data_IF_975559381803
#
_entry.id   IF_975559381803
#
_cell.length_a   1.000
_cell.length_b   1.000
_cell.length_c   1.000
_cell.angle_alpha   90.00
_cell.angle_beta   90.00
_cell.angle_gamma   90.00
#
_symmetry.space_group_name_H-M   'P 1'
#
loop_
_entity.id
_entity.type
_entity.pdbx_description
1 polymer ?
#
# COMPACT_ATOMS: atom_id res chain seq x y z
N UNK A 1 -4.35 20.17 31.93
CA UNK A 1 -4.40 18.94 32.08
C UNK A 1 -5.96 18.49 31.51
N UNK A 2 -6.97 20.06 31.27
CA UNK A 2 -8.36 19.43 31.10
C UNK A 2 -8.82 19.57 29.36
N UNK A 3 -7.94 20.44 28.44
CA UNK A 3 -7.62 20.12 27.12
C UNK A 3 -7.73 18.47 26.41
N UNK A 4 -6.83 17.61 26.98
CA UNK A 4 -6.93 15.99 27.12
C UNK A 4 -7.92 15.64 26.91
N UNK A 5 -9.27 15.40 27.88
CA UNK A 5 -10.53 15.22 28.50
C UNK A 5 -11.32 15.38 27.78
N UNK A 6 -11.36 16.97 27.25
CA UNK A 6 -12.34 17.17 26.28
C UNK A 6 -12.27 17.10 24.46
N UNK A 7 -11.42 17.04 24.17
CA UNK A 7 -10.69 16.29 23.43
C UNK A 7 -11.19 14.69 22.79
N UNK A 8 -10.81 14.21 23.93
CA UNK A 8 -11.23 12.59 24.19
C UNK A 8 -12.65 12.24 24.42
N UNK A 9 -13.43 13.12 24.78
CA UNK A 9 -14.80 12.87 25.26
C UNK A 9 -15.54 13.17 23.44
N UNK A 10 -15.15 14.16 22.76
CA UNK A 10 -15.19 14.62 21.73
C UNK A 10 -15.16 13.67 21.02
N UNK A 11 -13.60 13.11 20.47
CA UNK A 11 -13.23 11.73 19.82
C UNK A 11 -14.25 10.59 20.17
N UNK A 12 -14.66 9.98 21.69
CA UNK A 12 -15.78 9.25 21.76
C UNK A 12 -16.92 9.09 21.07
N UNK A 13 -17.40 10.46 21.21
CA UNK A 13 -18.63 11.18 20.59
C UNK A 13 -18.57 10.82 19.18
N UNK A 14 -17.74 11.26 18.59
CA UNK A 14 -17.60 11.00 16.82
C UNK A 14 -17.29 9.77 16.13
N UNK A 15 -16.18 8.85 17.37
CA UNK A 15 -16.75 7.04 16.92
C UNK A 15 -17.52 6.31 17.28
N UNK A 16 -18.80 7.53 18.17
CA UNK A 16 -20.47 6.74 18.44
C UNK A 16 -20.74 6.98 16.96
N UNK A 17 -20.74 8.08 16.58
CA UNK A 17 -21.93 8.85 15.60
C UNK A 17 -21.06 8.44 14.12
N UNK A 18 -19.94 8.01 14.38
CA UNK A 18 -19.37 8.08 12.33
C UNK A 18 -18.02 6.58 12.75
N UNK A 19 -18.42 5.32 13.15
CA UNK A 19 -17.91 4.43 13.70
C UNK A 19 -16.95 3.98 12.06
N UNK A 20 -15.95 3.64 12.64
CA UNK A 20 -14.72 3.36 11.45
C UNK A 20 -15.29 2.06 10.60
N UNK A 21 -15.31 2.44 9.37
CA UNK A 21 -15.95 1.00 8.58
C UNK A 21 -14.69 -0.07 7.83
N UNK A 22 -14.98 -0.77 7.39
CA UNK A 22 -14.41 -2.04 6.64
C UNK A 22 -14.41 -1.11 5.24
N UNK A 23 -12.46 -1.33 5.30
CA UNK A 23 -12.69 -0.99 3.57
C UNK A 23 -12.79 -1.66 2.40
N UNK A 24 -13.75 -2.93 2.48
CA UNK A 24 -14.27 -3.22 1.77
C UNK A 24 -15.99 -3.09 1.44
N UNK A 25 -16.36 -3.62 2.69
CA UNK A 25 -17.80 -3.71 3.07
C UNK A 25 -18.59 -2.86 4.07
N UNK A 26 -17.91 -1.71 4.33
CA UNK A 26 -18.23 -0.72 5.15
C UNK A 26 -18.90 -1.21 7.06
N UNK A 27 -18.81 -2.95 7.08
CA UNK A 27 -19.19 -3.14 8.28
C UNK A 27 -18.18 -2.52 9.37
N UNK A 28 -18.66 -2.46 10.90
CA UNK A 28 -18.27 -1.46 12.04
C UNK A 28 -16.83 -2.49 11.95
N UNK A 29 -15.59 -1.84 12.28
CA UNK A 29 -14.36 -2.01 12.67
C UNK A 29 -13.71 -1.32 14.02
N UNK A 30 -12.74 -1.63 14.11
CA UNK A 30 -12.16 -0.96 15.70
C UNK A 30 -11.04 0.35 14.89
N UNK A 31 -10.49 0.45 14.04
CA UNK A 31 -9.95 1.79 13.26
C UNK A 31 -9.94 1.72 12.24
N UNK A 32 -10.23 3.06 11.71
CA UNK A 32 -10.08 3.46 10.44
C UNK A 32 -8.75 2.70 9.40
N UNK A 33 -8.81 2.44 7.92
CA UNK A 33 -8.06 1.83 7.30
C UNK A 33 -7.38 -0.03 7.60
N UNK A 34 -8.98 -0.59 8.54
CA UNK A 34 -9.10 -2.21 8.74
C UNK A 34 -9.70 -2.43 7.78
N UNK A 35 -9.64 -3.95 7.45
CA UNK A 35 -10.80 -4.82 7.00
C UNK A 35 -11.42 -5.45 8.26
N UNK A 36 -12.55 -5.49 7.81
CA UNK A 36 -13.39 -6.53 8.84
C UNK A 36 -12.51 -8.09 9.40
N UNK A 37 -13.12 -9.19 10.11
CA UNK A 37 -12.92 -10.07 10.27
C UNK A 37 -12.80 -11.31 8.63
N UNK A 38 -13.99 -10.92 8.00
CA UNK A 38 -14.51 -11.84 7.09
C UNK A 38 -13.80 -11.01 5.59
N UNK A 39 -13.66 -9.96 5.23
CA UNK A 39 -12.69 -9.36 4.50
C UNK A 39 -10.76 -9.40 4.36
N UNK A 40 -10.92 -9.26 5.72
CA UNK A 40 -9.72 -10.18 6.18
C UNK A 40 -9.17 -11.76 5.54
N UNK A 41 -10.25 -12.24 5.91
CA UNK A 41 -9.72 -13.74 5.23
C UNK A 41 -9.86 -14.48 3.93
N UNK A 42 -10.64 -13.04 3.31
CA UNK A 42 -11.07 -13.36 1.62
C UNK A 42 -10.07 -12.62 1.11
N UNK A 43 -9.27 -11.79 1.27
CA UNK A 43 -7.75 -10.77 1.13
C UNK A 43 -7.02 -11.98 0.79
N UNK A 44 -6.21 -12.29 -0.24
CA UNK A 44 -4.96 -12.46 -0.95
C UNK A 44 -4.02 -11.76 -0.24
N UNK A 45 -3.43 -11.86 0.71
CA UNK A 45 -2.02 -11.11 1.46
C UNK A 45 -1.03 -12.19 0.44
N UNK A 46 -0.38 -11.18 0.41
CA UNK A 46 1.24 -11.77 -0.39
C UNK A 46 2.16 -12.14 0.61
N UNK A 47 2.46 -13.20 1.52
CA UNK A 47 3.51 -14.07 2.37
C UNK A 47 4.34 -14.80 1.55
N UNK A 48 5.36 -15.18 2.38
CA UNK A 48 6.83 -15.92 2.51
C UNK A 48 5.93 -17.21 2.17
N UNK A 49 6.34 -18.20 1.41
CA UNK A 49 7.30 -18.01 0.45
C UNK A 49 7.18 -17.13 -0.71
N UNK A 50 8.06 -15.92 -0.83
CA UNK A 50 8.09 -15.32 -2.47
C UNK A 50 9.42 -14.95 -2.81
N UNK A 51 9.70 -14.83 -3.72
CA UNK A 51 11.17 -14.58 -4.83
C UNK A 51 11.66 -13.37 -4.04
N UNK A 52 13.07 -13.60 -3.58
CA UNK A 52 13.78 -12.80 -2.97
C UNK A 52 14.00 -11.37 -3.34
N UNK A 53 13.82 -11.48 -5.13
CA UNK A 53 14.00 -10.14 -6.08
C UNK A 53 12.66 -9.82 -6.05
N UNK A 54 11.78 -9.89 -6.98
CA UNK A 54 10.70 -9.57 -7.15
C UNK A 54 9.11 -9.61 -6.23
N UNK A 55 9.23 -10.55 -5.39
CA UNK A 55 8.38 -10.68 -4.63
C UNK A 55 7.34 -11.49 -5.10
N UNK A 56 7.71 -12.28 -6.39
CA UNK A 56 6.11 -13.35 -6.76
C UNK A 56 6.13 -14.33 -5.79
N UNK A 57 4.87 -14.92 -5.32
CA UNK A 57 4.44 -15.96 -4.70
C UNK A 57 4.88 -16.76 -4.72
N UNK A 58 5.72 -17.72 -4.04
CA UNK A 58 5.91 -19.21 -4.62
C UNK A 58 4.74 -20.37 -3.65
N UNK A 59 4.16 -21.07 -4.47
CA UNK A 59 3.74 -22.44 -3.72
C UNK A 59 4.16 -23.11 -2.90
N UNK A 60 5.67 -23.36 -2.96
CA UNK A 60 5.99 -23.89 -1.96
C UNK A 60 7.66 -23.68 -0.88
N UNK A 61 7.72 -24.05 0.25
CA UNK A 61 8.84 -23.15 0.16
C UNK A 61 10.17 -23.45 -0.06
N UNK A 62 10.40 -25.04 -1.02
CA UNK A 62 11.77 -25.31 -1.69
C UNK A 62 11.83 -24.22 -3.44
N UNK A 63 10.94 -23.37 -3.60
CA UNK A 63 10.78 -23.61 -4.67
C UNK A 63 11.73 -21.99 -4.91
N UNK A 64 12.43 -21.74 -5.82
CA UNK A 64 13.22 -20.96 -6.19
C UNK A 64 14.82 -21.40 -5.74
N UNK A 65 14.88 -22.12 -5.05
CA UNK A 65 16.09 -22.61 -4.84
C UNK A 65 16.79 -21.66 -3.79
N UNK A 66 18.13 -22.46 -2.97
CA UNK A 66 18.62 -21.47 -1.68
C UNK A 66 18.94 -20.07 -1.99
N UNK A 67 18.62 -19.50 -3.48
CA UNK A 67 18.69 -17.75 -3.02
C UNK A 67 17.40 -17.45 -3.30
N UNK A 68 16.25 -18.19 -3.39
CA UNK A 68 14.81 -17.90 -3.30
C UNK A 68 14.11 -17.02 -4.86
N UNK A 69 14.98 -17.50 -5.77
CA UNK A 69 14.40 -16.74 -7.07
C UNK A 69 13.81 -17.45 -8.04
N UNK A 70 12.92 -16.63 -8.78
CA UNK A 70 12.20 -16.63 -9.31
C UNK A 70 12.69 -17.64 -11.22
N UNK A 71 12.27 -18.36 -11.77
CA UNK A 71 13.12 -18.23 -12.97
C UNK A 71 13.05 -17.10 -13.64
N UNK A 72 12.84 -15.91 -14.17
CA UNK A 72 12.28 -14.75 -14.46
C UNK A 72 13.76 -14.11 -13.77
N UNK A 73 13.90 -14.23 -12.53
CA UNK A 73 14.79 -13.10 -11.78
C UNK A 73 15.96 -13.77 -11.85
N UNK A 74 16.36 -14.54 -12.50
CA UNK A 74 17.61 -15.35 -12.78
C UNK A 74 18.21 -15.37 -14.28
N UNK A 75 17.43 -15.90 -14.82
CA UNK A 75 17.20 -15.76 -16.55
C UNK A 75 17.64 -13.69 -17.24
N UNK A 76 16.74 -12.82 -16.27
CA UNK A 76 16.91 -11.60 -16.59
C UNK A 76 16.02 -10.75 -15.65
N UNK A 77 17.05 -10.13 -14.73
CA UNK A 77 17.99 -9.67 -13.65
C UNK A 77 17.21 -8.40 -13.62
N UNK A 78 15.88 -8.05 -12.82
CA UNK A 78 15.68 -6.58 -13.56
C UNK A 78 16.40 -5.38 -12.98
N UNK A 79 16.68 -3.94 -13.07
CA UNK A 79 17.24 -3.23 -12.53
C UNK A 79 17.30 -2.76 -11.42
N UNK A 80 16.80 -3.45 -10.49
CA UNK A 80 16.15 -3.31 -8.99
C UNK A 80 15.97 -4.55 -8.21
N UNK A 81 17.08 -4.37 -6.96
CA UNK A 81 17.21 -5.50 -5.99
C UNK A 81 16.07 -6.45 -5.66
N UNK A 82 15.04 -5.36 -4.86
CA UNK A 82 14.00 -5.94 -4.66
C UNK A 82 12.63 -5.40 -4.65
N UNK A 83 11.88 -6.41 -4.97
CA UNK A 83 10.70 -5.51 -4.62
C UNK A 83 9.51 -6.51 -4.08
N UNK A 84 8.15 -5.82 -3.20
CA UNK A 84 7.40 -6.48 -3.00
C UNK A 84 6.21 -5.90 -2.71
N UNK A 85 4.90 -6.74 -3.35
CA UNK A 85 3.70 -6.53 -2.93
C UNK A 85 3.14 -7.02 -1.80
N UNK A 86 1.85 -6.08 -1.19
CA UNK A 86 1.32 -6.93 -0.03
C UNK A 86 0.15 -7.50 -0.61
N UNK A 87 -0.98 -7.24 -2.09
CA UNK A 87 -1.82 -8.15 -2.09
C UNK A 87 -1.68 -8.86 -3.52
N UNK A 88 -2.26 -10.37 -3.34
CA UNK A 88 -2.06 -10.31 -5.05
C UNK A 88 -3.25 -9.92 -5.65
N UNK A 89 -3.24 -9.59 -6.67
CA UNK A 89 -4.84 -8.81 -7.50
C UNK A 89 -5.52 -9.62 -8.03
N UNK A 90 -6.80 -9.83 -7.16
CA UNK A 90 -8.15 -10.66 -7.28
C UNK A 90 -9.29 -9.48 -7.40
N UNK A 91 -10.40 -10.33 -7.26
CA UNK A 91 -11.66 -9.93 -6.51
C UNK A 91 -11.82 -9.03 -5.39
N UNK A 92 -10.99 -9.35 -4.04
CA UNK A 92 -10.92 -8.44 -3.39
C UNK A 92 -10.01 -7.29 -3.10
N UNK A 93 -8.83 -7.63 -3.86
CA UNK A 93 -8.18 -6.52 -3.17
C UNK A 93 -8.41 -5.17 -4.44
N UNK A 94 -9.07 -5.78 -5.77
CA UNK A 94 -9.44 -4.54 -6.29
C UNK A 94 -10.43 -3.65 -5.78
N UNK A 95 -11.26 -4.15 -4.44
CA UNK A 95 -12.47 -3.40 -3.99
C UNK A 95 -11.79 -2.21 -2.86
N UNK A 96 -10.23 -2.68 -2.95
CA UNK A 96 -9.30 -1.55 -1.67
C UNK A 96 -8.30 -0.56 -2.80
N UNK A 97 -7.78 -1.61 -4.16
CA UNK A 97 -6.70 -0.84 -4.67
C UNK A 97 -7.73 0.19 -6.02
N UNK A 98 -8.88 -0.50 -6.23
CA UNK A 98 -9.67 0.86 -7.20
C UNK A 98 -10.48 1.78 -6.65
N UNK A 99 -11.05 1.68 -5.99
CA UNK A 99 -11.71 3.29 -5.05
C UNK A 99 -10.21 3.65 -4.74
N UNK A 100 -8.84 3.57 -4.01
CA UNK A 100 -7.82 4.46 -3.87
C UNK A 100 -7.46 5.11 -5.22
N UNK A 101 -7.39 4.33 -6.15
CA UNK A 101 -6.38 4.93 -7.65
C UNK A 101 -7.74 6.01 -8.07
N UNK A 102 -8.81 5.53 -8.11
CA UNK A 102 -9.84 5.89 -8.82
C UNK A 102 -11.15 7.11 -8.42
N UNK A 103 -11.38 6.47 -6.72
CA UNK A 103 -12.54 6.80 -6.44
C UNK A 103 -12.54 8.29 -5.32
N UNK A 104 -11.21 8.87 -5.51
CA UNK A 104 -10.93 9.75 -4.38
C UNK A 104 -10.66 9.37 -2.77
N UNK A 105 -10.70 7.84 -2.48
CA UNK A 105 -10.62 7.33 -0.95
C UNK A 105 -9.45 7.72 -0.70
N UNK A 106 -9.06 8.54 -0.58
CA UNK A 106 -7.40 8.88 0.23
C UNK A 106 -7.31 8.13 1.53
N UNK A 107 -8.77 8.03 2.48
CA UNK A 107 -8.32 7.69 4.00
C UNK A 107 -7.89 5.95 3.84
N UNK A 108 -7.95 5.01 2.57
CA UNK A 108 -7.59 4.14 2.31
C UNK A 108 -5.79 3.67 2.33
N UNK A 109 -5.25 5.24 1.91
CA UNK A 109 -3.80 5.39 2.05
C UNK A 109 -3.27 4.38 3.63
N UNK A 110 -3.91 4.61 4.35
CA UNK A 110 -3.31 4.16 6.09
C UNK A 110 -3.28 2.68 5.93
N UNK A 111 -4.53 2.54 5.64
CA UNK A 111 -4.76 0.88 5.38
C UNK A 111 -3.52 0.28 4.67
N UNK A 112 -3.71 0.61 3.42
CA UNK A 112 -2.71 0.12 2.41
C UNK A 112 -1.52 0.22 2.70
N UNK A 113 -0.63 1.15 3.51
CA UNK A 113 0.56 1.12 4.05
C UNK A 113 0.55 0.62 5.17
N UNK A 114 -0.18 0.37 5.89
CA UNK A 114 0.00 -1.12 7.21
C UNK A 114 0.36 -2.45 6.43
N UNK A 115 -0.20 -2.78 5.12
CA UNK A 115 -0.18 -4.26 4.28
C UNK A 115 1.07 -3.70 3.61
N UNK A 116 1.22 -2.97 3.45
CA UNK A 116 2.74 -3.09 2.75
C UNK A 116 3.49 -2.97 3.36
N UNK A 117 3.49 -2.24 4.61
CA UNK A 117 4.29 -2.48 5.91
C UNK A 117 4.84 -3.47 6.11
N UNK A 118 4.17 -4.26 6.47
CA UNK A 118 3.44 -5.94 6.81
C UNK A 118 4.79 -6.85 5.52
N UNK A 119 4.39 -6.56 4.47
CA UNK A 119 4.74 -7.32 3.22
C UNK A 119 6.39 -6.67 3.15
N UNK A 120 6.87 -5.40 3.24
CA UNK A 120 7.77 -4.76 2.68
C UNK A 120 9.16 -5.06 4.31
N UNK A 121 8.54 -5.44 5.22
CA UNK A 121 9.15 -5.00 6.84
C UNK A 121 10.77 -5.43 6.79
N UNK A 122 11.33 -5.76 6.00
CA UNK A 122 12.88 -6.20 5.79
C UNK A 122 13.21 -4.61 4.43
N UNK A 123 12.33 -4.54 3.76
CA UNK A 123 12.74 -3.69 2.29
C UNK A 123 12.97 -1.96 3.38
N UNK A 124 11.67 -2.03 4.36
CA UNK A 124 11.51 -0.53 4.92
C UNK A 124 12.76 -0.28 5.96
N UNK A 125 13.12 -1.37 6.87
CA UNK A 125 14.30 -1.29 7.81
C UNK A 125 15.37 -1.12 7.21
N UNK A 126 15.55 -1.29 5.75
CA UNK A 126 17.20 -1.78 5.02
C UNK A 126 17.07 0.07 4.23
N UNK A 127 15.76 0.67 4.03
CA UNK A 127 15.93 2.23 3.20
C UNK A 127 16.07 3.20 3.90
N UNK A 128 17.10 3.91 3.32
CA UNK A 128 17.37 5.55 4.15
C UNK A 128 16.83 6.56 4.12
N UNK A 129 15.66 6.44 3.00
CA UNK A 129 14.35 6.90 2.57
C UNK A 129 13.34 6.75 1.71
N UNK A 130 12.13 7.37 1.47
CA UNK A 130 11.15 6.88 0.32
C UNK A 130 11.12 7.94 -0.41
N UNK A 131 11.44 7.30 -1.91
CA UNK A 131 10.47 8.15 -2.80
C UNK A 131 9.39 7.92 -3.49
N UNK A 132 8.47 8.30 -3.37
CA UNK A 132 7.12 7.91 -4.83
C UNK A 132 7.14 8.55 -5.85
N UNK A 133 7.00 7.53 -6.57
CA UNK A 133 6.56 7.42 -8.19
C UNK A 133 6.09 8.95 -8.43
N UNK A 134 6.12 9.91 -9.53
CA UNK A 134 5.11 11.02 -9.39
C UNK A 134 4.40 10.69 -10.32
N UNK A 135 3.37 11.12 -10.35
CA UNK A 135 2.19 11.18 -11.70
C UNK A 135 2.92 12.59 -12.66
N UNK A 136 2.12 11.81 -14.31
CA UNK A 136 2.54 13.59 -15.30
C UNK A 136 1.53 14.32 -14.64
N UNK A 137 2.08 15.75 -14.73
CA UNK A 137 1.48 16.71 -14.40
C UNK A 137 -0.19 17.00 -14.57
N UNK A 138 -0.77 16.41 -16.20
CA UNK A 138 -1.91 16.47 -16.48
C UNK A 138 -2.62 15.66 -15.81
N UNK A 139 -2.08 14.27 -14.84
CA UNK A 139 -3.08 13.08 -14.05
C UNK A 139 -3.22 13.80 -12.72
N UNK A 140 -1.98 14.76 -12.47
CA UNK A 140 -2.17 14.97 -11.23
C UNK A 140 -3.31 15.90 -11.37
N UNK A 141 -3.33 16.70 -11.89
CA UNK A 141 -4.77 17.61 -11.81
C UNK A 141 -6.30 17.17 -11.95
N UNK A 142 -5.96 15.60 -12.96
CA UNK A 142 -7.42 14.80 -13.41
C UNK A 142 -7.43 14.37 -11.97
N UNK A 143 -6.55 14.00 -10.96
CA UNK A 143 -6.97 12.95 -10.08
C UNK A 143 -6.76 13.63 -8.87
N UNK A 144 -6.50 14.73 -8.79
CA UNK A 144 -5.96 15.75 -7.66
C UNK A 144 -5.10 15.23 -6.26
N UNK A 145 -4.44 14.31 -6.50
CA UNK A 145 -3.78 13.99 -5.67
C UNK A 145 -2.17 12.50 -6.50
N UNK A 146 -1.10 12.56 -5.91
CA UNK A 146 -0.78 11.45 -6.40
C UNK A 146 -0.77 10.06 -5.14
N UNK A 147 -1.03 8.91 -5.69
CA UNK A 147 -1.50 8.04 -5.06
C UNK A 147 -0.25 7.28 -4.07
N UNK A 148 1.02 7.35 -4.95
CA UNK A 148 1.99 6.89 -4.00
C UNK A 148 2.58 7.73 -3.47
N UNK A 149 2.67 9.18 -3.43
CA UNK A 149 3.07 10.23 -2.50
C UNK A 149 2.31 10.03 -0.66
N UNK A 150 0.73 9.71 -1.00
CA UNK A 150 -0.12 9.60 -0.15
C UNK A 150 0.58 8.20 0.80
N UNK A 151 1.11 7.08 -0.08
CA UNK A 151 1.27 5.84 0.21
C UNK A 151 2.79 6.00 1.47
N UNK A 152 3.36 6.72 0.50
CA UNK A 152 5.06 6.74 0.85
C UNK A 152 4.71 7.87 2.43
N UNK A 153 3.87 9.08 2.36
CA UNK A 153 3.83 9.49 4.01
C UNK A 153 2.88 8.88 4.72
N UNK A 154 2.27 7.63 4.35
CA UNK A 154 1.62 6.89 5.13
C UNK A 154 2.20 5.72 5.77
N UNK A 155 3.51 5.19 5.08
CA UNK A 155 4.77 4.21 5.17
C UNK A 155 5.84 5.19 6.29
N UNK A 156 5.92 6.36 5.86
CA UNK A 156 6.98 7.12 6.30
C UNK A 156 6.81 7.08 8.05
N UNK A 157 5.23 7.46 8.72
CA UNK A 157 4.87 7.54 9.68
C UNK A 157 5.20 5.69 10.40
N UNK A 158 5.26 4.68 9.56
CA UNK A 158 5.46 3.39 9.74
C UNK A 158 6.82 2.73 10.08
N UNK A 159 7.49 3.38 9.67
CA UNK A 159 8.77 2.72 9.06
C UNK A 159 10.02 3.82 9.65
N UNK A 160 9.38 5.17 10.02
CA UNK A 160 9.89 6.32 10.81
C UNK A 160 11.64 7.13 9.88
N UNK A 161 10.88 6.93 8.18
CA UNK A 161 11.91 6.87 7.38
C UNK A 161 11.58 8.47 6.68
N UNK A 162 12.36 9.45 6.11
CA UNK A 162 11.94 10.24 5.16
C UNK A 162 11.44 10.51 4.10
N UNK A 163 10.63 11.47 3.75
CA UNK A 163 9.67 11.20 2.22
C UNK A 163 10.52 12.02 1.16
N UNK A 164 10.91 11.73 0.16
CA UNK A 164 11.42 12.87 -0.85
C UNK A 164 10.46 12.97 -1.99
N UNK A 165 9.41 13.25 -1.82
CA UNK A 165 8.61 13.74 -2.95
C UNK A 165 8.93 14.16 -4.12
N UNK A 166 9.83 14.98 -4.36
CA UNK A 166 10.28 15.99 -5.52
C UNK A 166 11.51 15.53 -6.07
N UNK A 167 12.23 14.27 -5.37
CA UNK A 167 13.15 13.48 -5.98
C UNK A 167 13.25 12.79 -7.49
N UNK A 168 11.95 12.44 -7.90
CA UNK A 168 12.00 12.24 -9.17
C UNK A 168 11.21 13.37 -9.96
N UNK A 169 11.27 13.57 -11.34
CA UNK A 169 10.63 14.64 -12.55
C UNK A 169 10.11 13.62 -13.34
N UNK A 170 8.97 13.16 -13.45
CA UNK A 170 8.01 12.30 -15.06
C UNK A 170 8.36 13.46 -15.74
N UNK A 171 8.81 13.08 -17.17
CA UNK A 171 9.62 14.39 -18.13
C UNK A 171 8.77 13.51 -19.35
N UNK A 172 8.13 12.53 -19.20
CA UNK A 172 7.19 12.03 -20.25
C UNK A 172 6.00 11.55 -20.61
N UNK A 173 4.67 11.99 -20.84
CA UNK A 173 3.17 11.70 -21.10
C UNK A 173 3.14 10.11 -21.12
N UNK A 174 2.66 9.20 -21.10
CA UNK A 174 2.53 7.82 -21.28
C UNK A 174 1.08 8.04 -21.09
N UNK A 175 0.49 7.15 -22.65
CA UNK A 175 -0.89 6.76 -22.43
C UNK A 175 -1.55 5.68 -21.34
N UNK A 176 -2.45 5.78 -20.75
CA UNK A 176 -2.55 4.65 -19.85
C UNK A 176 -3.24 3.29 -20.81
N UNK A 177 -2.31 2.45 -20.77
CA UNK A 177 -2.76 0.89 -21.06
C UNK A 177 -4.06 0.58 -20.39
N UNK A 178 -5.14 0.66 -21.04
CA UNK A 178 -6.77 0.93 -20.85
C UNK A 178 -7.69 1.44 -21.90
N UNK A 179 -7.07 2.44 -22.29
CA UNK A 179 -8.28 2.92 -23.78
C UNK A 179 -7.75 2.39 -24.75
N UNK A 180 -7.72 1.32 -25.03
CA UNK A 180 -7.47 0.29 -26.26
C UNK A 180 -8.83 -0.57 -26.02
#
# INVERSE_FOLDING_TARGET
>A
MAAGSLRQIGRLALDLLLPAQCLTCDAPVDAPGRLCPACFRATGFVTEPCCARCGVPFAHAGQGGPERLCQRCRDEPPPWDRARGALRYDAQSRRIVLPFKHGDRTEFAAGLAQMMARAGAALLRDADLLVPVPLHRARLIARRYNQAALLARALARIAARPVLPDALRRTRVTVPPGDL
#
